data_IF_930795283164
#
_entry.id   IF_930795283164
#
_cell.length_a   1.000
_cell.length_b   1.000
_cell.length_c   1.000
_cell.angle_alpha   90.00
_cell.angle_beta   90.00
_cell.angle_gamma   90.00
#
_symmetry.space_group_name_H-M   'P 1'
#
loop_
_entity.id
_entity.type
_entity.pdbx_description
1 polymer ?
#
# COMPACT_ATOMS: atom_id res chain seq x y z
N UNK A 1 1.62 3.66 4.87
CA UNK A 1 1.88 2.58 4.33
C UNK A 1 2.49 1.58 5.71
N UNK A 2 1.73 0.13 5.59
CA UNK A 2 2.26 -0.75 6.14
C UNK A 2 2.48 -2.11 5.90
N UNK A 3 3.52 -2.54 5.88
CA UNK A 3 3.91 -3.93 5.30
C UNK A 3 3.86 -4.90 6.73
N UNK A 4 3.35 -6.20 6.25
CA UNK A 4 3.08 -7.26 7.23
C UNK A 4 3.28 -8.47 6.52
N UNK A 5 4.56 -9.36 7.81
CA UNK A 5 5.24 -10.18 7.06
C UNK A 5 4.59 -11.55 7.29
N UNK A 6 3.66 -12.20 6.73
CA UNK A 6 2.80 -13.39 7.42
C UNK A 6 3.27 -15.01 6.84
N UNK A 7 4.42 -14.79 5.96
CA UNK A 7 5.23 -16.16 6.11
C UNK A 7 4.83 -16.95 4.66
N UNK A 8 3.05 -16.96 4.77
CA UNK A 8 2.48 -17.68 3.46
C UNK A 8 1.30 -16.84 2.88
N UNK A 9 0.92 -17.27 1.73
CA UNK A 9 -0.32 -16.82 0.91
C UNK A 9 -1.53 -17.21 2.06
N UNK A 10 -1.58 -18.46 2.12
CA UNK A 10 -2.88 -18.61 3.15
C UNK A 10 -2.99 -17.74 4.34
N UNK A 11 -1.87 -17.37 5.06
CA UNK A 11 -1.81 -16.13 6.13
C UNK A 11 -2.10 -14.92 6.01
N UNK A 12 -1.29 -14.34 4.82
CA UNK A 12 -1.72 -13.30 4.31
C UNK A 12 -3.21 -13.00 4.09
N UNK A 13 -3.81 -13.97 3.39
CA UNK A 13 -5.35 -14.08 2.80
C UNK A 13 -5.66 -13.86 4.05
N UNK A 14 -5.81 -15.25 5.33
CA UNK A 14 -6.44 -14.96 6.35
C UNK A 14 -6.17 -13.41 7.07
N UNK A 15 -5.04 -12.71 7.38
CA UNK A 15 -4.99 -11.65 8.10
C UNK A 15 -5.95 -10.53 7.22
N UNK A 16 -5.76 -10.70 5.81
CA UNK A 16 -6.24 -9.43 5.03
C UNK A 16 -7.97 -9.58 5.13
N UNK A 17 -8.49 -10.74 4.80
CA UNK A 17 -9.84 -11.13 5.48
C UNK A 17 -10.61 -10.89 6.63
N UNK A 18 -9.67 -10.88 7.60
CA UNK A 18 -9.83 -11.01 8.94
C UNK A 18 -9.86 -8.97 9.22
N UNK A 19 -8.94 -8.30 8.84
CA UNK A 19 -8.58 -7.11 8.62
C UNK A 19 -9.86 -5.90 7.86
N UNK A 20 -10.47 -6.87 7.03
CA UNK A 20 -11.44 -6.09 6.08
C UNK A 20 -12.70 -6.08 6.70
N UNK A 21 -12.76 -7.32 7.70
CA UNK A 21 -13.95 -7.84 8.05
C UNK A 21 -14.37 -6.73 9.26
N UNK A 22 -13.25 -6.66 9.94
CA UNK A 22 -12.92 -5.79 11.41
C UNK A 22 -13.62 -4.06 10.34
N UNK A 23 -12.78 -3.91 9.75
CA UNK A 23 -13.11 -2.48 9.06
C UNK A 23 -14.62 -2.08 8.83
N UNK A 24 -15.40 -3.17 8.18
CA UNK A 24 -16.21 -2.83 7.44
C UNK A 24 -17.46 -3.38 8.63
N UNK A 25 -17.04 -3.97 9.61
CA UNK A 25 -18.38 -4.07 10.98
C UNK A 25 -18.16 -2.61 11.60
N UNK A 26 -16.89 -1.96 11.86
CA UNK A 26 -16.65 -0.56 12.62
C UNK A 26 -17.18 0.16 11.55
N UNK A 27 -17.35 1.47 13.01
CA UNK A 27 -18.04 2.62 12.04
C UNK A 27 -17.09 2.91 11.37
N UNK A 28 -17.12 3.61 9.95
CA UNK A 28 -16.12 4.57 9.74
C UNK A 28 -15.17 5.52 10.41
N UNK A 29 -13.56 5.69 10.76
CA UNK A 29 -13.13 6.72 11.47
C UNK A 29 -13.41 7.99 10.32
N UNK A 30 -13.62 8.80 11.56
CA UNK A 30 -13.61 10.43 10.57
C UNK A 30 -12.06 10.80 10.14
N UNK A 31 -12.58 11.50 9.16
CA UNK A 31 -10.80 11.79 8.42
C UNK A 31 -9.96 10.73 7.53
N UNK A 32 -10.85 9.12 7.30
CA UNK A 32 -10.30 8.37 7.07
C UNK A 32 -11.00 8.61 5.39
N UNK A 33 -10.00 8.23 4.37
CA UNK A 33 -10.49 8.22 2.82
C UNK A 33 -10.86 6.75 2.45
N UNK A 34 -9.41 6.60 2.29
CA UNK A 34 -9.81 4.75 1.20
C UNK A 34 -8.65 4.12 2.13
N UNK A 35 -8.84 3.03 1.90
CA UNK A 35 -7.73 1.89 2.59
C UNK A 35 -7.70 0.54 1.50
N UNK A 36 -6.36 -0.23 1.13
CA UNK A 36 -6.42 -0.83 0.70
C UNK A 36 -5.78 -1.99 1.20
N UNK A 37 -5.83 -3.47 0.52
CA UNK A 37 -4.93 -4.62 0.87
C UNK A 37 -4.06 -4.68 -0.03
N UNK A 38 -3.12 -4.76 -0.40
CA UNK A 38 -2.34 -5.72 -1.53
C UNK A 38 -1.93 -6.76 -0.79
N UNK A 39 -1.95 -8.12 -1.64
CA UNK A 39 -1.08 -9.24 -1.45
C UNK A 39 0.47 -9.11 -2.18
N UNK A 40 1.34 -9.46 -1.56
CA UNK A 40 2.69 -9.44 -2.32
C UNK A 40 2.89 -11.09 -3.41
N UNK A 41 3.63 -10.83 -4.56
CA UNK A 41 3.36 -11.51 -5.17
C UNK A 41 4.52 -12.89 -5.17
N UNK A 42 5.22 -12.57 -4.44
CA UNK A 42 5.99 -13.68 -3.32
C UNK A 42 5.16 -14.56 -2.44
N UNK A 43 4.04 -14.16 -2.40
CA UNK A 43 3.24 -14.82 -0.79
C UNK A 43 3.65 -14.76 0.58
N UNK A 44 5.11 -13.89 0.19
CA UNK A 44 5.36 -13.74 1.83
C UNK A 44 4.86 -12.55 2.80
N UNK A 45 3.77 -12.11 2.35
CA UNK A 45 3.00 -10.90 3.59
C UNK A 45 2.03 -10.35 2.65
N UNK A 46 1.84 -8.96 3.25
CA UNK A 46 0.94 -8.32 2.51
C UNK A 46 1.32 -6.63 2.76
N UNK A 47 0.44 -5.42 1.88
CA UNK A 47 0.74 -4.22 1.88
C UNK A 47 -0.80 -3.58 2.68
N UNK A 48 -0.66 -3.26 3.73
CA UNK A 48 -1.90 -2.25 4.45
C UNK A 48 -1.69 -0.43 3.86
N UNK A 49 -2.50 0.03 2.73
CA UNK A 49 -1.92 1.26 2.28
C UNK A 49 -3.71 1.83 2.99
N UNK A 50 -3.59 2.94 3.59
CA UNK A 50 -4.64 3.69 4.40
C UNK A 50 -4.08 5.25 3.71
N UNK A 51 -5.36 5.93 3.79
CA UNK A 51 -5.54 7.22 3.53
C UNK A 51 -6.09 7.99 4.25
N UNK A 52 -5.68 8.99 4.67
CA UNK A 52 -6.46 9.74 5.85
C UNK A 52 -6.55 11.26 5.12
N UNK A 53 -7.33 12.19 5.71
CA UNK A 53 -7.38 13.47 5.52
C UNK A 53 -6.16 14.15 6.60
N UNK A 54 -5.51 13.53 7.64
CA UNK A 54 -4.47 14.30 8.27
C UNK A 54 -3.94 13.09 8.97
N UNK A 55 -2.88 13.35 9.52
CA UNK A 55 -1.57 12.47 10.43
C UNK A 55 -2.32 12.32 11.79
N UNK A 56 -3.00 13.81 12.26
CA UNK A 56 -3.73 13.80 13.24
C UNK A 56 -4.66 12.94 13.69
N UNK A 57 -6.02 12.93 12.35
CA UNK A 57 -7.11 11.93 12.43
C UNK A 57 -6.68 10.08 12.74
N UNK A 58 -6.01 10.12 11.88
CA UNK A 58 -5.32 9.12 11.98
C UNK A 58 -4.67 8.24 13.19
N UNK A 59 -3.69 9.51 13.85
CA UNK A 59 -3.54 8.94 15.14
C UNK A 59 -4.36 8.92 16.19
N UNK A 60 -5.34 9.34 16.32
CA UNK A 60 -6.75 9.56 17.43
C UNK A 60 -7.06 8.05 16.90
N UNK A 61 -7.46 7.83 15.57
CA UNK A 61 -8.32 6.68 15.53
C UNK A 61 -7.34 5.28 15.84
N UNK A 62 -6.22 5.52 15.99
CA UNK A 62 -5.20 4.37 15.84
C UNK A 62 -4.60 4.01 17.34
N UNK A 63 -4.59 5.45 18.46
CA UNK A 63 -4.65 5.53 19.81
C UNK A 63 -6.34 4.17 20.43
N UNK A 64 -6.86 5.14 19.79
CA UNK A 64 -8.34 4.45 20.52
C UNK A 64 -9.06 2.61 19.67
N UNK A 65 -8.31 2.63 18.55
CA UNK A 65 -9.32 1.44 18.28
C UNK A 65 -7.86 0.70 17.31
N UNK A 66 -7.02 1.04 17.12
CA UNK A 66 -5.76 0.21 16.60
C UNK A 66 -5.66 -1.64 17.28
N UNK A 67 -5.33 -1.49 18.45
CA UNK A 67 -5.74 -2.65 19.07
C UNK A 67 -6.78 -4.05 19.10
N UNK A 68 -8.22 -3.43 18.88
CA UNK A 68 -9.15 -4.32 18.79
C UNK A 68 -8.77 -4.68 16.86
N UNK A 69 -9.11 -3.28 16.32
CA UNK A 69 -8.43 -4.02 14.75
C UNK A 69 -8.05 -4.49 14.01
N UNK A 70 -6.72 -5.29 15.10
CA UNK A 70 -5.64 -5.89 14.66
C UNK A 70 -5.82 -7.32 15.57
N UNK A 71 -6.77 -7.14 16.58
CA UNK A 71 -6.71 -8.02 17.31
C UNK A 71 -7.01 -10.03 17.34
N UNK A 72 -8.04 -9.59 16.32
CA UNK A 72 -8.66 -10.46 15.45
C UNK A 72 -7.03 -11.66 14.03
N UNK A 73 -6.69 -10.16 13.88
CA UNK A 73 -5.70 -10.55 12.74
C UNK A 73 -4.82 -11.58 13.65
N UNK A 74 -3.60 -11.00 14.80
CA UNK A 74 -3.42 -11.07 15.43
C UNK A 74 -3.18 -13.06 16.12
N UNK A 75 -4.65 -12.84 16.20
CA UNK A 75 -5.16 -14.40 16.65
C UNK A 75 -5.05 -15.34 15.55
N UNK A 76 -5.48 -15.25 14.40
CA UNK A 76 -5.35 -16.41 13.30
C UNK A 76 -3.96 -15.91 12.27
N UNK A 77 -2.52 -14.96 12.73
CA UNK A 77 -2.11 -15.19 12.46
C UNK A 77 -0.62 -14.77 13.28
N UNK A 78 -0.69 -16.18 14.28
CA UNK A 78 0.53 -16.16 15.43
C UNK A 78 1.59 -15.80 14.98
N UNK A 79 2.53 -15.03 15.53
CA UNK A 79 3.70 -14.49 15.32
C UNK A 79 4.08 -13.53 14.09
N UNK A 80 3.11 -12.69 13.49
CA UNK A 80 3.34 -11.98 12.03
C UNK A 80 3.94 -10.66 12.14
N UNK A 81 4.86 -10.26 11.92
CA UNK A 81 5.58 -9.61 11.90
C UNK A 81 5.23 -7.87 10.71
N UNK A 82 5.67 -6.76 12.34
CA UNK A 82 4.88 -5.46 11.36
C UNK A 82 5.68 -4.44 11.98
N UNK A 83 6.71 -4.48 10.84
CA UNK A 83 8.13 -3.83 10.15
C UNK A 83 8.31 -2.10 10.86
N UNK A 84 7.00 -1.80 10.67
CA UNK A 84 6.33 -0.48 11.18
C UNK A 84 5.46 0.12 10.03
N UNK A 85 4.98 1.59 10.56
CA UNK A 85 4.35 2.60 9.85
C UNK A 85 5.07 3.55 9.00
N UNK A 86 5.27 3.67 7.91
CA UNK A 86 5.48 4.53 7.17
C UNK A 86 4.69 5.67 6.82
N UNK A 87 4.71 7.01 7.53
CA UNK A 87 3.53 8.14 7.08
C UNK A 87 4.31 8.71 6.32
N UNK A 88 3.54 9.05 4.68
CA UNK A 88 4.03 10.02 3.75
C UNK A 88 2.65 10.50 3.05
N UNK A 89 3.35 12.00 2.13
CA UNK A 89 2.25 12.61 1.66
C UNK A 89 2.37 12.48 0.11
N UNK A 90 1.33 11.98 -0.75
CA UNK A 90 1.26 11.82 -1.66
C UNK A 90 1.69 13.77 -2.69
N UNK A 91 3.01 13.54 -3.44
CA UNK A 91 3.28 15.31 -3.70
C UNK A 91 3.22 14.83 -5.10
N UNK A 92 3.32 13.82 -5.90
CA UNK A 92 3.26 13.34 -7.46
C UNK A 92 2.26 12.64 -7.63
N UNK A 93 1.77 12.81 -9.05
CA UNK A 93 1.22 11.51 -9.39
C UNK A 93 1.39 11.67 -11.14
N UNK A 94 1.87 11.57 -11.87
CA UNK A 94 1.77 10.92 -13.03
C UNK A 94 1.08 9.58 -13.93
N UNK A 95 -0.03 10.00 -14.42
CA UNK A 95 -1.27 8.93 -14.83
C UNK A 95 -0.87 9.24 -16.66
N UNK A 96 -0.55 7.85 -16.56
CA UNK A 96 -0.53 7.76 -18.49
C UNK A 96 -1.67 6.92 -19.26
N UNK A 97 -2.62 6.02 -18.39
CA UNK A 97 -4.22 5.27 -18.59
C UNK A 97 -4.86 5.14 -17.14
N UNK A 98 -5.75 5.68 -17.27
CA UNK A 98 -6.30 6.07 -15.57
C UNK A 98 -7.87 4.85 -16.29
N UNK A 99 -8.28 4.43 -16.95
CA UNK A 99 -9.19 3.78 -17.45
C UNK A 99 -8.81 2.47 -17.38
N UNK A 100 -7.91 2.11 -17.21
CA UNK A 100 -7.24 0.08 -17.33
C UNK A 100 -6.70 0.31 -15.48
N UNK A 101 -7.75 -1.29 -15.94
CA UNK A 101 -7.49 -1.63 -13.96
C UNK A 101 -5.87 -1.88 -13.71
N UNK A 102 -4.94 -1.70 -13.04
CA UNK A 102 -3.85 -2.11 -12.70
C UNK A 102 -3.75 -3.54 -12.28
N UNK A 103 -3.42 -4.55 -12.78
CA UNK A 103 -2.78 -5.92 -12.69
C UNK A 103 -1.21 -5.94 -11.95
N UNK A 104 -0.67 -5.14 -11.45
CA UNK A 104 0.48 -4.62 -10.59
C UNK A 104 0.89 -3.75 -9.97
N UNK A 105 1.13 -3.50 -8.79
CA UNK A 105 1.58 -2.73 -7.76
C UNK A 105 3.11 -2.70 -7.38
N UNK A 106 4.16 -1.92 -7.97
CA UNK A 106 5.59 -2.28 -7.68
C UNK A 106 5.52 -0.95 -6.87
N UNK A 107 5.91 -1.45 -5.61
CA UNK A 107 6.01 -0.36 -4.67
C UNK A 107 7.90 0.05 -4.00
N UNK A 108 8.49 0.64 -4.39
CA UNK A 108 9.77 0.84 -3.84
C UNK A 108 10.19 2.07 -3.13
N UNK A 109 11.35 1.85 -2.34
CA UNK A 109 11.51 3.04 -1.23
C UNK A 109 13.28 3.14 -1.75
N UNK A 110 13.38 4.69 -1.56
CA UNK A 110 14.46 5.16 -2.33
C UNK A 110 14.84 6.67 -1.24
N UNK A 111 16.18 7.13 -1.27
CA UNK A 111 16.24 8.57 -1.19
C UNK A 111 15.56 9.73 -2.30
N UNK A 112 15.12 11.10 -1.84
CA UNK A 112 14.57 11.68 -2.43
C UNK A 112 15.46 12.09 -3.93
N UNK A 113 16.18 12.37 -3.55
CA UNK A 113 17.33 12.45 -4.71
C UNK A 113 17.50 11.22 -5.97
N UNK A 114 17.43 10.23 -5.46
CA UNK A 114 17.17 8.63 -6.61
C UNK A 114 15.73 8.93 -7.04
N UNK A 115 14.62 9.92 -6.55
CA UNK A 115 13.54 9.61 -7.57
C UNK A 115 13.42 10.29 -8.95
N UNK A 116 13.18 9.78 -10.05
CA UNK A 116 12.79 10.37 -11.25
C UNK A 116 12.24 11.15 -11.46
N UNK A 117 12.67 12.84 -12.20
CA UNK A 117 11.87 13.68 -12.26
C UNK A 117 11.36 13.60 -13.45
N UNK A 118 11.45 12.47 -14.14
CA UNK A 118 10.47 12.16 -15.60
C UNK A 118 10.44 10.73 -15.48
N UNK A 119 8.56 10.71 -15.79
CA UNK A 119 8.65 9.43 -16.05
C UNK A 119 8.02 9.29 -17.53
N UNK A 120 8.73 8.47 -18.38
CA UNK A 120 8.80 8.75 -20.10
C UNK A 120 7.43 7.49 -19.95
N UNK A 121 6.60 7.66 -21.12
CA UNK A 121 6.01 6.58 -21.25
C UNK A 121 6.27 5.46 -21.75
N UNK A 122 5.96 4.00 -20.86
CA UNK A 122 6.27 2.91 -20.83
C UNK A 122 5.78 1.77 -21.13
N UNK A 123 5.77 1.07 -22.38
CA UNK A 123 4.59 0.15 -22.47
C UNK A 123 3.90 -1.03 -21.37
N UNK A 124 2.68 -0.54 -21.11
CA UNK A 124 2.25 -1.58 -19.61
C UNK A 124 2.26 -0.44 -18.02
N UNK A 125 3.34 0.47 -18.13
CA UNK A 125 3.00 1.20 -17.40
C UNK A 125 1.84 2.68 -17.12
N UNK A 126 0.79 2.18 -16.19
CA UNK A 126 0.00 2.88 -16.41
C UNK A 126 -0.38 4.34 -15.41
N UNK A 127 0.87 4.36 -13.96
CA UNK A 127 1.18 5.30 -13.34
C UNK A 127 2.02 5.35 -12.66
N UNK A 128 2.43 6.30 -12.11
CA UNK A 128 3.84 6.34 -10.79
C UNK A 128 3.11 7.95 -9.77
N UNK A 129 3.14 7.25 -8.53
CA UNK A 129 2.66 7.67 -7.34
C UNK A 129 4.07 8.04 -6.12
N UNK A 130 4.33 9.31 -6.36
CA UNK A 130 5.68 9.28 -5.42
C UNK A 130 5.29 10.01 -3.84
N UNK A 131 5.24 9.45 -3.25
CA UNK A 131 5.02 9.87 -1.54
C UNK A 131 6.26 9.96 -0.75
N UNK A 132 6.26 10.82 -0.42
CA UNK A 132 7.31 11.65 0.55
C UNK A 132 6.89 11.62 2.11
N UNK A 133 8.13 10.73 2.67
CA UNK A 133 8.14 11.23 4.03
C UNK A 133 8.24 12.40 4.90
N UNK A 134 7.46 12.26 5.96
CA UNK A 134 7.44 13.93 6.36
C UNK A 134 8.86 14.71 6.83
N UNK A 135 10.00 13.91 6.67
CA UNK A 135 11.52 14.86 6.75
C UNK A 135 11.64 15.04 5.59
N UNK A 136 11.00 14.24 4.93
CA UNK A 136 11.35 14.69 2.96
C UNK A 136 12.75 14.06 2.75
N UNK A 137 13.03 13.06 3.61
CA UNK A 137 14.60 12.00 3.10
C UNK A 137 14.18 11.21 2.04
N UNK A 138 13.17 10.42 2.56
CA UNK A 138 12.51 9.22 2.01
C UNK A 138 11.32 9.03 0.86
N UNK A 139 11.35 8.71 -0.14
CA UNK A 139 10.08 8.68 -1.13
C UNK A 139 9.93 7.19 -1.29
N UNK A 140 8.78 6.46 -0.93
CA UNK A 140 7.73 5.24 -1.55
C UNK A 140 6.98 6.03 -2.86
N UNK A 141 7.66 5.43 -4.26
CA UNK A 141 7.01 4.99 -5.09
C UNK A 141 6.38 4.15 -5.59
N UNK A 142 5.17 4.01 -5.62
CA UNK A 142 4.43 3.88 -6.37
C UNK A 142 3.52 3.30 -8.02
N UNK A 143 4.32 2.36 -8.52
CA UNK A 143 3.75 2.32 -9.67
C UNK A 143 2.97 1.65 -10.03
N UNK A 144 2.51 1.84 -10.85
CA UNK A 144 0.83 0.86 -11.23
C UNK A 144 1.38 0.09 -12.72
N UNK A 145 1.10 -1.19 -12.84
CA UNK A 145 1.29 -1.74 -14.43
C UNK A 145 0.13 -2.52 -14.59
N UNK A 146 0.47 -2.69 -16.18
CA UNK A 146 -0.64 -3.69 -16.47
C UNK A 146 -0.41 -5.26 -15.92
N UNK A 147 0.97 -5.67 -16.05
CA UNK A 147 0.68 -6.53 -15.53
C UNK A 147 2.59 -6.94 -15.14
N UNK A 148 3.15 -8.29 -14.45
CA UNK A 148 4.52 -8.23 -14.25
C UNK A 148 5.37 -8.39 -15.50
N UNK A 149 4.96 -9.10 -16.31
CA UNK A 149 5.35 -9.14 -17.63
C UNK A 149 6.20 -7.53 -18.38
N UNK A 150 5.45 -6.97 -17.83
CA UNK A 150 5.48 -5.38 -18.73
C UNK A 150 6.48 -4.78 -17.63
N UNK A 151 6.24 -5.11 -16.14
CA UNK A 151 7.27 -4.23 -15.56
C UNK A 151 8.69 -5.01 -15.66
N UNK A 152 8.61 -6.62 -16.19
CA UNK A 152 9.88 -7.18 -15.52
C UNK A 152 10.97 -7.05 -17.27
N UNK A 153 10.13 -6.48 -18.25
CA UNK A 153 11.04 -5.94 -19.53
C UNK A 153 11.19 -4.21 -19.21
N UNK A 154 10.40 -4.05 -18.77
CA UNK A 154 11.08 -2.34 -18.44
C UNK A 154 12.62 -2.67 -17.25
N UNK A 155 12.41 -3.62 -16.47
CA UNK A 155 12.96 -3.12 -15.03
C UNK A 155 14.30 -3.47 -16.01
N UNK A 156 15.17 -2.24 -15.99
CA UNK A 156 16.55 -1.93 -15.87
C UNK A 156 17.51 -1.55 -14.54
N UNK A 157 17.50 -2.73 -13.72
CA UNK A 157 18.46 -3.19 -12.89
C UNK A 157 18.38 -2.38 -11.52
N UNK A 158 18.65 -1.97 -10.48
CA UNK A 158 19.01 -1.10 -9.48
C UNK A 158 18.42 -0.65 -8.35
N UNK A 159 16.79 -1.13 -8.22
CA UNK A 159 16.48 -0.81 -7.16
C UNK A 159 15.91 -1.94 -6.27
N UNK A 160 15.70 -1.91 -4.98
CA UNK A 160 14.90 -2.59 -3.92
C UNK A 160 13.24 -2.41 -4.49
N UNK A 161 12.74 -3.60 -4.72
CA UNK A 161 11.15 -3.21 -4.90
C UNK A 161 10.49 -4.44 -4.96
N UNK A 162 9.26 -4.07 -4.26
CA UNK A 162 7.84 -5.29 -4.00
C UNK A 162 7.03 -5.11 -4.73
N UNK A 163 6.58 -6.35 -5.24
CA UNK A 163 5.33 -5.96 -5.89
C UNK A 163 4.02 -6.70 -5.23
N UNK A 164 3.08 -6.38 -5.34
CA UNK A 164 1.86 -6.79 -5.28
C UNK A 164 0.56 -6.73 -5.96
N UNK A 165 -0.41 -7.38 -6.09
CA UNK A 165 -1.82 -7.14 -6.29
C UNK A 165 -2.81 -6.65 -5.37
N UNK A 166 -3.53 -6.17 -6.11
CA UNK A 166 -4.67 -5.43 -5.55
C UNK A 166 -5.61 -6.56 -4.81
N UNK A 167 -6.22 -6.53 -3.31
CA UNK A 167 -6.74 -7.55 -3.44
C UNK A 167 -8.06 -7.59 -2.58
N UNK A 168 -8.27 -6.42 -1.49
CA UNK A 168 -9.26 -5.78 -1.16
C UNK A 168 -9.77 -4.19 -0.98
N UNK A 169 -10.09 -3.08 -1.52
CA UNK A 169 -10.55 -2.10 -0.77
C UNK A 169 -11.81 -1.52 -0.70
N UNK A 170 -11.61 -0.51 0.54
CA UNK A 170 -12.89 0.31 1.02
C UNK A 170 -12.37 1.54 0.73
N UNK A 171 -13.50 2.40 -0.08
CA UNK A 171 -13.08 4.10 -0.48
C UNK A 171 -14.55 4.45 0.76
N UNK A 172 -14.21 5.26 1.48
CA UNK A 172 -15.36 6.41 2.27
C UNK A 172 -15.51 7.12 1.05
N UNK A 173 -17.25 7.06 0.32
CA UNK A 173 -17.68 8.15 -0.28
C UNK A 173 -17.70 9.40 0.48
N UNK A 174 -17.39 10.14 -0.58
CA UNK A 174 -17.90 11.86 0.04
C UNK A 174 -18.61 12.17 -0.31
N UNK A 175 -19.11 12.38 1.15
CA UNK A 175 -21.14 12.71 1.12
C UNK A 175 -20.96 14.13 -0.05
#
# INVERSE_FOLDING_TARGET
>A
MSEWLTGTTERSRSAADALMDEWAAAKTPSGRLAQHIFLSTDGTGLLFYAQWSSDEDHLAWARAHRAGAVSRVDTLVPGIERPGLVRTRLTRSIVHDAERPAGLFVVSTMAVDDVNATVPPTPGLLAEHVHLTSDGERATVVAEWNDAASHEAAATGGLSHKRYTLYRSLSDDRP
#
